data_IF_630907569394
#
_entry.id   IF_630907569394
#
_cell.length_a   1.000
_cell.length_b   1.000
_cell.length_c   1.000
_cell.angle_alpha   90.00
_cell.angle_beta   90.00
_cell.angle_gamma   90.00
#
_symmetry.space_group_name_H-M   'P 1'
#
loop_
_entity.id
_entity.type
_entity.pdbx_description
1 polymer ?
#
# COMPACT_ATOMS: atom_id res chain seq x y z
N UNK A 1 -6.75 -10.32 26.32
CA UNK A 1 -5.59 -9.52 25.40
C UNK A 1 -6.13 -7.86 25.69
N UNK A 2 -5.39 -7.42 26.28
CA UNK A 2 -5.54 -5.73 25.94
C UNK A 2 -3.82 -5.18 25.03
N UNK A 3 -4.51 -3.91 24.73
CA UNK A 3 -3.38 -3.33 23.55
C UNK A 3 -2.23 -3.25 24.22
N UNK A 4 -2.05 -2.81 25.65
CA UNK A 4 -0.95 -2.76 26.44
C UNK A 4 -0.30 -3.86 26.88
N UNK A 5 -1.01 -5.08 26.66
CA UNK A 5 -0.09 -6.35 26.67
C UNK A 5 1.42 -6.25 25.26
N UNK A 6 0.82 -5.63 24.22
CA UNK A 6 1.82 -6.02 23.36
C UNK A 6 2.56 -4.19 23.34
N UNK A 7 2.58 -3.31 23.98
CA UNK A 7 3.64 -2.18 24.10
C UNK A 7 4.92 -2.61 24.84
N UNK A 8 5.97 -1.75 24.03
CA UNK A 8 7.32 -2.21 24.06
C UNK A 8 7.36 -0.84 23.84
N UNK A 9 8.91 -0.07 24.40
CA UNK A 9 9.64 0.97 23.80
C UNK A 9 10.01 0.45 22.42
N UNK A 10 10.14 1.26 21.48
CA UNK A 10 10.32 1.22 20.41
C UNK A 10 11.35 2.66 19.64
N UNK A 11 12.58 2.46 19.89
CA UNK A 11 13.16 3.60 19.65
C UNK A 11 12.72 3.67 17.77
N UNK A 12 12.74 5.56 17.74
CA UNK A 12 12.50 5.60 16.20
C UNK A 12 13.67 5.35 15.18
N UNK A 13 14.88 5.67 15.81
CA UNK A 13 16.17 5.41 15.13
C UNK A 13 16.15 3.88 14.27
N UNK A 14 15.39 2.98 15.38
CA UNK A 14 15.00 1.12 15.11
C UNK A 14 14.22 1.30 13.51
N UNK A 15 13.58 1.74 13.42
CA UNK A 15 12.10 1.88 12.30
C UNK A 15 13.05 2.09 10.84
N UNK A 16 13.51 1.43 9.55
CA UNK A 16 14.15 1.81 8.66
C UNK A 16 13.38 2.54 7.75
N UNK A 17 13.77 3.63 7.34
CA UNK A 17 12.85 4.31 6.59
C UNK A 17 13.12 4.23 5.32
N UNK A 18 14.12 3.30 4.72
CA UNK A 18 14.71 2.90 3.26
C UNK A 18 14.59 1.35 3.26
N UNK A 19 14.47 0.95 1.99
CA UNK A 19 14.12 -0.58 1.76
C UNK A 19 15.47 -1.00 1.78
N UNK A 20 16.46 -2.23 2.34
CA UNK A 20 17.53 -2.60 1.78
C UNK A 20 17.65 -3.16 0.08
N UNK A 21 18.81 -2.64 -0.12
CA UNK A 21 19.13 -3.61 -1.67
C UNK A 21 20.09 -4.77 -1.59
N UNK A 22 19.90 -5.97 -2.12
CA UNK A 22 18.59 -6.39 -2.99
C UNK A 22 17.40 -6.17 -1.81
N UNK A 23 16.52 -6.92 -2.10
CA UNK A 23 15.12 -7.19 -1.41
C UNK A 23 15.44 -8.15 -0.07
N UNK A 24 15.81 -9.32 -0.90
CA UNK A 24 16.05 -10.44 0.03
C UNK A 24 17.54 -10.48 0.94
N UNK A 25 17.81 -9.16 1.09
CA UNK A 25 19.08 -9.43 1.85
C UNK A 25 18.67 -8.63 3.64
N UNK A 26 16.97 -8.59 3.68
CA UNK A 26 16.22 -8.18 4.71
C UNK A 26 16.97 -9.00 5.92
N UNK A 27 16.56 -8.74 7.26
CA UNK A 27 16.42 -9.45 8.08
C UNK A 27 15.42 -10.89 8.26
N UNK A 28 15.30 -11.94 8.41
CA UNK A 28 14.81 -12.83 9.08
C UNK A 28 14.86 -13.35 10.18
N UNK A 29 13.84 -12.97 11.02
CA UNK A 29 13.18 -13.78 12.30
C UNK A 29 12.68 -14.96 11.90
N UNK A 30 13.52 -15.96 12.96
CA UNK A 30 13.02 -17.28 13.15
C UNK A 30 12.38 -17.69 14.24
N UNK A 31 11.27 -17.74 14.39
CA UNK A 31 10.67 -18.27 15.64
C UNK A 31 10.63 -20.20 15.92
N UNK A 32 10.95 -20.97 16.64
CA UNK A 32 10.12 -22.00 17.16
C UNK A 32 9.57 -21.91 18.11
N UNK A 33 8.30 -22.22 17.76
CA UNK A 33 6.74 -22.57 18.22
C UNK A 33 7.04 -23.33 19.65
N UNK A 34 7.69 -24.37 19.56
CA UNK A 34 7.63 -25.22 20.71
C UNK A 34 8.84 -25.09 21.28
N UNK A 35 9.99 -24.30 21.08
CA UNK A 35 10.92 -23.89 22.19
C UNK A 35 11.09 -23.26 22.21
N UNK A 36 10.35 -22.09 21.43
CA UNK A 36 10.57 -20.81 21.77
C UNK A 36 11.96 -20.12 21.54
N UNK A 37 13.30 -20.59 20.74
CA UNK A 37 14.25 -20.19 20.37
C UNK A 37 13.83 -19.11 19.40
N UNK A 38 14.86 -18.35 19.31
CA UNK A 38 14.55 -17.11 18.18
C UNK A 38 16.11 -17.56 17.33
N UNK A 39 16.11 -17.69 16.02
CA UNK A 39 16.89 -18.00 15.52
C UNK A 39 17.32 -16.15 14.70
N UNK A 40 17.99 -15.90 13.89
CA UNK A 40 18.53 -14.49 13.11
C UNK A 40 19.13 -15.38 11.47
N UNK A 41 18.44 -14.40 10.65
CA UNK A 41 18.87 -14.94 9.12
C UNK A 41 18.28 -13.76 8.35
N UNK A 42 18.70 -14.15 7.08
CA UNK A 42 18.52 -13.03 5.76
C UNK A 42 17.19 -13.29 5.18
N UNK A 43 16.49 -12.79 4.56
CA UNK A 43 15.27 -13.66 3.93
C UNK A 43 16.06 -14.47 2.78
N UNK A 44 16.71 -14.05 1.95
CA UNK A 44 16.94 -15.30 0.92
C UNK A 44 17.45 -16.40 2.02
N UNK A 45 17.34 -16.85 2.98
CA UNK A 45 17.77 -18.45 3.86
C UNK A 45 16.14 -19.12 3.45
N UNK A 46 15.26 -18.09 3.25
CA UNK A 46 13.88 -18.92 3.30
C UNK A 46 14.01 -20.25 3.11
N UNK A 47 14.77 -20.54 1.85
CA UNK A 47 14.45 -21.80 1.01
C UNK A 47 15.23 -22.54 1.77
N UNK A 48 15.97 -22.63 3.01
CA UNK A 48 16.55 -23.46 3.96
C UNK A 48 14.79 -24.10 5.05
N UNK A 49 13.59 -23.40 4.88
CA UNK A 49 12.74 -23.44 5.91
C UNK A 49 11.57 -24.50 5.13
N UNK A 50 11.66 -24.62 3.84
CA UNK A 50 10.60 -25.07 2.90
C UNK A 50 11.05 -26.25 1.81
N UNK A 51 10.45 -27.60 1.93
CA UNK A 51 10.49 -28.56 1.40
C UNK A 51 9.61 -28.83 0.29
N UNK A 52 10.71 -29.49 -0.76
CA UNK A 52 10.05 -29.88 -2.18
C UNK A 52 8.70 -30.70 -1.56
N UNK A 53 7.87 -30.16 -2.81
CA UNK A 53 6.37 -30.20 -2.83
C UNK A 53 5.42 -29.33 -1.82
N UNK A 54 6.12 -28.45 -0.92
CA UNK A 54 5.79 -27.29 -0.44
C UNK A 54 4.81 -26.38 -1.37
N UNK A 55 3.62 -25.72 -0.83
CA UNK A 55 3.51 -24.53 -1.24
C UNK A 55 3.08 -23.47 -0.98
N UNK A 56 4.19 -22.18 -1.61
CA UNK A 56 3.86 -20.78 -1.08
C UNK A 56 2.93 -19.91 -1.78
N UNK A 57 1.86 -19.62 -0.63
CA UNK A 57 0.97 -18.77 -1.32
C UNK A 57 0.93 -17.45 -1.26
N UNK A 58 0.79 -16.39 -2.43
CA UNK A 58 1.53 -15.07 -2.85
C UNK A 58 0.33 -14.39 -2.97
N UNK A 59 0.45 -13.22 -2.34
CA UNK A 59 -0.88 -12.12 -2.89
C UNK A 59 -0.33 -11.23 -3.91
N UNK A 60 -0.58 -11.87 -5.16
CA UNK A 60 -0.29 -10.47 -6.28
C UNK A 60 -1.00 -9.11 -6.20
N UNK A 61 -2.13 -9.31 -5.45
CA UNK A 61 -2.41 -7.70 -5.54
C UNK A 61 -1.10 -6.78 -5.72
N UNK A 62 -1.67 -5.39 -6.86
CA UNK A 62 -1.04 -4.02 -6.99
C UNK A 62 -1.60 -3.23 -5.98
N UNK A 63 -0.54 -2.28 -5.51
CA UNK A 63 -0.65 -1.38 -5.10
C UNK A 63 -1.23 0.23 -5.88
N UNK A 64 -2.55 0.62 -5.51
CA UNK A 64 -2.56 1.77 -6.71
C UNK A 64 -1.87 2.96 -6.12
N UNK A 65 -1.13 3.92 -6.91
CA UNK A 65 -0.68 5.70 -5.91
C UNK A 65 -2.12 6.21 -5.55
N UNK A 66 -2.53 6.05 -4.66
CA UNK A 66 -3.58 6.32 -3.87
C UNK A 66 -4.06 7.48 -3.48
N UNK A 67 -2.42 7.82 -2.74
CA UNK A 67 -2.67 9.29 -2.39
C UNK A 67 -2.55 10.52 -2.94
N UNK A 68 -3.32 11.66 -3.33
CA UNK A 68 -3.20 12.34 -3.72
C UNK A 68 -3.77 13.79 -3.13
N UNK A 69 -2.98 14.91 -3.60
CA UNK A 69 -3.05 16.31 -2.84
C UNK A 69 -4.07 17.23 -3.67
N UNK A 70 -5.14 17.79 -3.19
CA UNK A 70 -6.12 18.66 -3.80
C UNK A 70 -6.24 19.92 -3.26
N UNK A 71 -6.41 20.79 -4.67
CA UNK A 71 -6.24 22.36 -3.50
C UNK A 71 -7.60 22.81 -4.35
N UNK A 72 -8.34 23.37 -3.22
CA UNK A 72 -9.41 23.36 -2.74
C UNK A 72 -10.29 24.77 -3.51
N UNK A 73 -10.90 24.63 -4.48
CA UNK A 73 -11.07 25.86 -5.60
C UNK A 73 -12.10 26.55 -4.05
N UNK A 74 -12.17 27.88 -4.58
CA UNK A 74 -11.97 29.29 -3.76
C UNK A 74 -11.44 29.75 -2.61
N UNK A 75 -11.00 28.56 -1.92
CA UNK A 75 -9.72 28.92 -1.25
C UNK A 75 -8.19 28.78 -1.13
N UNK A 76 -8.08 27.64 -2.34
CA UNK A 76 -6.41 27.14 -2.15
C UNK A 76 -6.03 26.19 -1.45
N UNK A 77 -7.00 26.13 -0.45
CA UNK A 77 -6.79 25.26 0.62
C UNK A 77 -6.51 23.71 0.47
N UNK A 78 -4.75 23.20 0.57
CA UNK A 78 -4.48 21.97 0.13
C UNK A 78 -5.88 20.66 1.16
N UNK A 79 -5.81 19.77 0.73
CA UNK A 79 -6.23 18.51 1.16
C UNK A 79 -5.99 17.18 0.49
N UNK A 80 -5.44 16.53 1.68
CA UNK A 80 -4.94 14.90 1.41
C UNK A 80 -6.10 14.17 0.74
N UNK A 81 -5.84 12.96 -0.18
CA UNK A 81 -7.27 12.44 -0.28
C UNK A 81 -6.49 10.96 -0.37
N UNK A 82 -7.29 9.91 0.71
CA UNK A 82 -6.17 8.54 0.25
C UNK A 82 -7.91 7.64 -0.54
N UNK A 83 -7.59 7.28 -1.77
CA UNK A 83 -8.52 6.09 -2.66
C UNK A 83 -8.98 5.01 -1.32
N UNK A 84 -10.15 4.99 -1.84
CA UNK A 84 -10.33 3.48 -0.70
C UNK A 84 -10.94 2.44 -1.67
N UNK A 85 -12.06 2.56 -2.11
CA UNK A 85 -12.90 2.10 -2.62
C UNK A 85 -13.57 2.25 -3.90
N UNK A 86 -13.38 2.31 -5.23
CA UNK A 86 -14.26 2.53 -6.49
C UNK A 86 -15.54 2.17 -6.41
N UNK A 87 -16.17 2.75 -6.57
CA UNK A 87 -17.82 2.69 -6.64
C UNK A 87 -18.10 1.99 -8.14
N UNK A 88 -18.53 3.09 -8.76
CA UNK A 88 -19.13 2.94 -10.25
C UNK A 88 -18.29 4.55 -11.17
N UNK A 89 -17.71 4.03 -12.03
CA UNK A 89 -16.96 4.83 -13.20
C UNK A 89 -15.88 5.96 -12.59
N UNK A 90 -16.25 6.83 -12.54
CA UNK A 90 -15.10 7.88 -11.44
C UNK A 90 -16.07 8.48 -10.03
N UNK A 91 -16.63 7.40 -10.20
CA UNK A 91 -16.79 7.77 -8.54
C UNK A 91 -15.98 7.22 -7.44
N UNK A 92 -15.40 7.35 -6.10
CA UNK A 92 -14.67 6.86 -5.35
C UNK A 92 -15.30 7.17 -3.70
N UNK A 93 -15.01 6.39 -3.03
CA UNK A 93 -14.59 6.57 -1.60
C UNK A 93 -13.59 6.55 -1.14
N UNK A 94 -13.41 7.79 -0.34
CA UNK A 94 -11.70 8.26 0.03
C UNK A 94 -11.69 8.59 1.58
N UNK A 95 -10.89 8.20 1.94
CA UNK A 95 -10.09 9.92 3.45
C UNK A 95 -9.87 10.72 2.70
N UNK A 96 -10.13 11.84 3.54
CA UNK A 96 -10.34 12.84 3.25
C UNK A 96 -9.80 13.73 4.64
N UNK A 97 -8.47 14.14 4.63
CA UNK A 97 -7.43 15.21 5.59
C UNK A 97 -6.72 16.27 5.20
N UNK A 98 -7.38 17.56 5.83
CA UNK A 98 -8.50 17.69 7.39
C UNK A 98 -10.13 18.02 6.20
N UNK A 99 -10.60 16.08 7.14
CA UNK A 99 -12.04 16.32 6.40
C UNK A 99 -13.24 17.42 6.44
N UNK A 100 -12.91 18.74 7.53
CA UNK A 100 -13.94 19.50 7.83
C UNK A 100 -13.43 20.25 6.33
N UNK A 101 -12.79 20.29 5.73
CA UNK A 101 -13.11 21.19 3.95
C UNK A 101 -13.20 20.12 3.01
N UNK A 102 -13.51 18.79 3.32
CA UNK A 102 -13.99 18.39 2.32
C UNK A 102 -15.44 18.32 2.59
N UNK A 103 -16.40 18.93 2.60
CA UNK A 103 -17.41 18.90 2.59
C UNK A 103 -18.37 18.30 1.23
N UNK A 104 -19.78 18.40 1.37
CA UNK A 104 -20.67 18.30 0.26
C UNK A 104 -20.41 19.30 -0.67
N UNK A 105 -20.37 19.57 -2.09
CA UNK A 105 -20.45 20.46 -3.08
C UNK A 105 -19.15 21.17 -3.11
N UNK A 106 -18.00 20.84 -1.73
CA UNK A 106 -16.50 21.13 -2.07
C UNK A 106 -16.23 20.67 -3.67
N UNK A 107 -15.17 21.42 -4.20
CA UNK A 107 -14.60 21.14 -6.01
C UNK A 107 -12.81 21.22 -5.29
N UNK A 108 -12.27 20.02 -6.10
CA UNK A 108 -10.99 19.96 -5.50
C UNK A 108 -10.47 20.09 -7.38
N UNK A 109 -8.97 20.68 -7.07
CA UNK A 109 -8.04 20.33 -8.55
C UNK A 109 -6.73 20.19 -7.86
N UNK A 110 -6.21 18.73 -9.15
CA UNK A 110 -4.97 18.08 -8.43
C UNK A 110 -4.19 18.49 -10.05
N UNK A 111 -2.93 17.98 -9.81
CA UNK A 111 -2.00 17.69 -10.75
C UNK A 111 -2.31 18.79 -11.69
N UNK A 112 -2.16 20.08 -11.17
CA UNK A 112 -2.75 21.29 -12.23
C UNK A 112 -2.90 21.31 -13.41
N UNK A 113 -4.46 20.43 -13.03
CA UNK A 113 -5.64 20.41 -13.61
C UNK A 113 -5.84 19.35 -14.40
N UNK A 114 -5.28 18.06 -13.97
CA UNK A 114 -5.39 17.27 -14.71
C UNK A 114 -6.59 16.35 -14.46
N UNK A 115 -6.37 16.97 -13.38
CA UNK A 115 -7.51 15.92 -12.76
C UNK A 115 -8.67 16.85 -11.80
N UNK A 116 -10.16 16.86 -11.73
CA UNK A 116 -10.92 17.71 -10.86
C UNK A 116 -11.90 16.51 -9.89
N UNK A 117 -12.31 16.92 -8.99
CA UNK A 117 -13.16 15.85 -8.19
C UNK A 117 -14.61 16.84 -7.08
N UNK A 118 -15.64 16.68 -6.95
CA UNK A 118 -16.48 17.13 -6.49
C UNK A 118 -16.43 16.12 -5.08
N UNK A 119 -17.08 16.38 -3.82
CA UNK A 119 -17.79 15.63 -3.29
C UNK A 119 -18.90 15.51 -2.80
N UNK A 120 -19.77 14.55 -3.12
CA UNK A 120 -21.02 14.08 -3.72
C UNK A 120 -21.64 14.47 -1.78
N UNK A 121 -21.16 13.11 -1.21
CA UNK A 121 -21.33 12.86 0.43
C UNK A 121 -20.68 12.72 1.15
N UNK A 122 -20.88 12.69 2.62
CA UNK A 122 -19.85 12.27 3.58
C UNK A 122 -20.66 10.60 4.31
N UNK A 123 -19.54 9.89 4.16
CA UNK A 123 -20.68 8.51 4.73
C UNK A 123 -19.79 7.95 5.99
N UNK A 124 -20.57 6.78 6.60
CA UNK A 124 -20.21 6.27 7.42
C UNK A 124 -18.69 6.16 7.85
N UNK A 125 -18.15 6.26 8.90
CA UNK A 125 -16.83 6.15 9.54
C UNK A 125 -15.98 7.35 9.01
N UNK A 126 -16.97 8.75 8.10
CA UNK A 126 -16.37 9.96 7.71
C UNK A 126 -15.48 9.69 6.80
N UNK A 127 -15.67 8.80 5.67
CA UNK A 127 -15.33 8.88 4.55
C UNK A 127 -16.39 9.57 3.77
N UNK A 128 -15.72 10.31 2.69
CA UNK A 128 -16.37 10.84 0.78
C UNK A 128 -16.67 10.23 0.68
N UNK A 129 -17.31 10.28 -0.79
CA UNK A 129 -18.17 9.79 -1.77
C UNK A 129 -17.38 11.09 -2.70
N UNK A 130 -16.48 10.84 -3.60
CA UNK A 130 -16.23 11.89 -4.34
C UNK A 130 -16.67 11.60 -6.17
N UNK A 131 -16.54 12.10 -7.01
CA UNK A 131 -16.85 12.10 -8.17
C UNK A 131 -16.00 13.07 -9.26
N UNK A 132 -15.10 12.28 -9.84
CA UNK A 132 -13.72 12.75 -10.66
C UNK A 132 -14.35 12.74 -12.06
N UNK A 133 -13.01 13.86 -12.44
CA UNK A 133 -13.89 14.32 -13.77
C UNK A 133 -12.15 15.13 -14.54
N UNK A 134 -12.07 14.67 -16.03
CA UNK A 134 -10.85 14.47 -15.92
C UNK A 134 -10.74 14.69 -18.07
N UNK A 135 -9.84 15.36 -18.57
CA UNK A 135 -10.15 15.39 -19.91
C UNK A 135 -9.53 13.34 -20.75
N UNK A 136 -10.31 12.81 -21.24
CA UNK A 136 -10.13 11.68 -21.81
C UNK A 136 -8.82 11.49 -22.67
N UNK A 137 -8.48 12.81 -23.43
CA UNK A 137 -7.09 13.46 -24.06
C UNK A 137 -5.70 12.77 -23.32
N UNK A 138 -6.18 13.09 -21.83
CA UNK A 138 -4.98 12.70 -20.90
C UNK A 138 -4.72 11.39 -20.62
N UNK A 139 -5.69 10.41 -20.78
CA UNK A 139 -5.78 8.68 -21.06
C UNK A 139 -6.74 8.32 -20.13
N UNK A 140 -6.45 7.23 -19.37
CA UNK A 140 -7.83 6.96 -18.54
C UNK A 140 -7.39 7.31 -17.16
N UNK A 141 -7.97 7.11 -15.97
CA UNK A 141 -8.09 7.42 -14.79
C UNK A 141 -7.11 7.32 -14.23
N UNK A 142 -6.51 5.62 -13.99
CA UNK A 142 -5.03 4.95 -13.49
C UNK A 142 -4.22 5.73 -14.01
N UNK A 143 -3.91 6.00 -15.47
CA UNK A 143 -2.81 6.75 -16.28
C UNK A 143 -2.20 8.10 -15.68
N UNK A 144 -3.45 8.73 -15.35
CA UNK A 144 -3.59 10.06 -14.32
C UNK A 144 -3.23 10.04 -12.55
N UNK A 145 -3.44 9.00 -12.32
CA UNK A 145 -3.00 8.64 -11.18
C UNK A 145 -1.62 8.27 -11.11
N UNK A 146 -1.05 7.52 -11.64
CA UNK A 146 0.22 7.61 -11.69
C UNK A 146 1.15 8.47 -12.06
N UNK A 147 1.07 9.37 -12.73
CA UNK A 147 1.46 10.86 -12.59
C UNK A 147 1.58 11.80 -11.59
N UNK A 148 0.23 11.98 -11.03
CA UNK A 148 -0.17 12.75 -9.66
C UNK A 148 -0.30 11.98 -8.16
N UNK A 149 -0.29 10.70 -8.20
CA UNK A 149 -0.43 9.89 -7.05
C UNK A 149 1.15 9.56 -6.67
N UNK A 150 0.73 9.34 -4.96
CA UNK A 150 1.52 8.92 -4.11
C UNK A 150 1.51 7.99 -3.46
N UNK A 151 2.63 6.68 -3.22
CA UNK A 151 2.01 6.00 -2.81
C UNK A 151 1.75 5.30 -0.98
N UNK A 152 0.68 5.08 -0.69
CA UNK A 152 0.44 5.19 0.62
C UNK A 152 0.93 4.34 1.15
N UNK A 153 1.86 4.53 1.18
CA UNK A 153 3.61 4.19 2.91
C UNK A 153 2.66 3.91 4.29
N UNK A 154 2.88 3.08 4.37
CA UNK A 154 2.34 3.32 6.34
C UNK A 154 3.11 4.58 6.98
N UNK A 155 2.24 4.96 8.29
CA UNK A 155 2.29 6.37 9.02
C UNK A 155 4.04 6.67 9.53
N UNK A 156 4.45 5.25 9.65
CA UNK A 156 5.96 5.37 10.61
C UNK A 156 6.79 5.70 9.32
N UNK A 157 6.64 5.73 8.02
CA UNK A 157 7.71 5.98 7.40
C UNK A 157 7.06 7.62 6.67
N UNK A 158 8.30 8.30 6.71
CA UNK A 158 8.03 9.64 6.46
C UNK A 158 8.71 10.65 5.48
N UNK A 159 9.86 9.23 5.09
CA UNK A 159 10.87 9.50 3.68
C UNK A 159 10.32 9.21 3.03
N UNK A 160 10.36 9.97 1.92
CA UNK A 160 9.31 10.37 0.35
C UNK A 160 9.94 9.12 -0.07
N UNK A 161 9.07 7.83 -0.79
CA UNK A 161 9.48 7.01 -1.93
C UNK A 161 9.49 7.52 -3.24
N UNK A 162 11.29 7.19 -3.32
CA UNK A 162 11.53 7.64 -5.16
C UNK A 162 11.02 6.80 -6.13
N UNK A 163 11.33 5.30 -5.98
CA UNK A 163 11.39 4.71 -6.78
C UNK A 163 10.08 3.69 -6.45
N UNK A 164 8.57 4.15 -7.02
CA UNK A 164 6.89 3.24 -6.81
C UNK A 164 7.06 2.02 -6.76
N UNK A 165 7.54 1.40 -7.64
CA UNK A 165 7.76 -0.14 -7.71
C UNK A 165 8.77 -0.93 -6.33
N UNK A 166 9.51 0.47 -5.68
CA UNK A 166 10.07 -0.45 -4.32
C UNK A 166 9.02 -0.64 -3.51
N UNK A 167 7.59 -0.31 -3.60
CA UNK A 167 6.39 -0.42 -2.67
C UNK A 167 5.30 -1.45 -3.63
N UNK A 168 6.07 -2.23 -4.74
CA UNK A 168 5.25 -3.62 -4.66
C UNK A 168 6.21 -4.66 -4.72
N UNK A 169 5.42 -6.09 -4.59
CA UNK A 169 6.40 -7.32 -4.85
C UNK A 169 6.51 -7.49 -5.99
N UNK A 170 7.32 -8.02 -6.48
CA UNK A 170 8.25 -8.46 -7.61
C UNK A 170 7.16 -9.27 -8.72
N UNK A 171 5.83 -9.77 -8.27
CA UNK A 171 4.88 -10.74 -8.78
C UNK A 171 3.61 -9.70 -8.71
N UNK A 172 3.47 -8.82 -8.60
CA UNK A 172 2.42 -7.20 -8.53
C UNK A 172 1.55 -7.82 -9.63
N UNK A 173 0.16 -7.90 -9.71
CA UNK A 173 -0.44 -7.59 -10.90
C UNK A 173 -1.54 -7.50 -11.00
N UNK A 174 -2.74 -7.67 -10.24
CA UNK A 174 -3.93 -7.10 -10.00
C UNK A 174 -4.23 -6.08 -9.45
N UNK A 175 -4.22 -4.38 -9.98
CA UNK A 175 -4.50 -3.29 -9.48
C UNK A 175 -5.31 -3.06 -8.44
N UNK A 176 -5.39 -2.76 -7.39
CA UNK A 176 -6.73 -2.08 -6.95
C UNK A 176 -6.17 -2.56 -5.18
N UNK A 177 -5.27 -2.39 -4.95
CA UNK A 177 -4.73 -2.61 -3.47
C UNK A 177 -4.53 -0.95 -3.02
N UNK A 178 -5.00 -1.07 -1.45
CA UNK A 178 -4.51 0.53 -0.83
C UNK A 178 -3.32 0.35 0.25
N UNK A 179 -3.19 -0.94 0.18
CA UNK A 179 -1.16 -1.41 0.53
C UNK A 179 -0.88 -2.44 0.30
N UNK A 180 0.40 -2.42 0.09
CA UNK A 180 1.39 -3.86 -0.34
C UNK A 180 1.01 -4.83 1.10
N UNK A 181 0.88 -6.19 0.17
CA UNK A 181 1.30 -6.90 0.93
C UNK A 181 2.77 -7.43 1.45
N UNK A 182 3.00 -6.50 2.67
CA UNK A 182 4.33 -6.33 3.00
C UNK A 182 5.88 -7.46 3.10
N UNK A 183 5.17 -8.20 3.19
CA UNK A 183 5.91 -9.59 3.55
C UNK A 183 6.58 -10.32 1.64
N UNK A 184 5.63 -10.09 1.37
CA UNK A 184 5.95 -10.71 -0.21
C UNK A 184 6.92 -9.27 -1.08
N UNK A 185 7.28 -7.89 -0.41
CA UNK A 185 8.39 -7.46 -0.63
C UNK A 185 9.84 -7.53 -0.58
N UNK A 186 10.46 -8.62 -0.08
CA UNK A 186 11.69 -9.01 0.54
C UNK A 186 11.86 -10.40 -1.02
N UNK A 187 10.99 -10.87 -1.54
CA UNK A 187 10.82 -11.59 -3.09
C UNK A 187 11.64 -10.94 -3.79
N UNK A 188 12.86 -11.62 -4.26
CA UNK A 188 13.45 -10.61 -6.13
C UNK A 188 12.71 -12.31 -6.62
N UNK A 189 12.30 -12.24 -7.76
CA UNK A 189 12.52 -13.00 -8.98
C UNK A 189 13.76 -14.49 -8.79
N UNK A 190 14.94 -14.03 -8.67
CA UNK A 190 16.03 -14.84 -8.38
C UNK A 190 15.81 -15.97 -7.84
N UNK A 191 15.19 -15.96 -6.31
CA UNK A 191 14.53 -16.41 -5.19
C UNK A 191 13.61 -16.85 -5.73
N UNK A 192 12.07 -16.89 -6.25
CA UNK A 192 11.66 -17.08 -6.71
C UNK A 192 11.86 -18.43 -7.57
N UNK A 193 12.89 -18.30 -8.36
CA UNK A 193 12.94 -18.94 -9.36
C UNK A 193 14.03 -20.33 -8.37
N UNK A 194 15.16 -19.83 -7.66
CA UNK A 194 15.54 -20.68 -6.79
C UNK A 194 14.32 -21.79 -6.45
N UNK A 195 13.26 -21.33 -5.16
CA UNK A 195 12.20 -21.68 -4.63
C UNK A 195 11.50 -22.83 -5.54
N UNK A 196 11.54 -22.45 -7.20
CA UNK A 196 10.63 -23.21 -8.15
C UNK A 196 11.53 -24.98 -8.38
N UNK A 197 12.71 -24.24 -8.62
CA UNK A 197 13.90 -25.37 -9.03
C UNK A 197 14.26 -25.98 -7.48
N UNK A 198 13.42 -25.77 -6.79
CA UNK A 198 13.84 -26.68 -4.80
C UNK A 198 12.67 -27.47 -5.31
N UNK A 199 11.58 -27.21 -6.04
CA UNK A 199 10.25 -28.12 -6.08
C UNK A 199 9.24 -27.81 -5.17
N UNK A 200 9.62 -26.13 -4.85
CA UNK A 200 8.29 -25.73 -4.32
C UNK A 200 7.31 -24.84 -5.23
N UNK A 201 6.34 -25.24 -4.92
CA UNK A 201 4.54 -24.71 -5.39
C UNK A 201 4.52 -23.77 -5.16
N UNK A 202 4.42 -22.39 -6.20
CA UNK A 202 3.86 -20.86 -5.85
C UNK A 202 2.44 -20.80 -6.39
N UNK A 203 1.43 -20.30 -5.79
CA UNK A 203 0.17 -20.65 -5.56
C UNK A 203 -0.22 -18.83 -5.97
N UNK A 204 -0.66 -18.08 -6.45
CA UNK A 204 -1.40 -16.80 -6.63
C UNK A 204 -2.56 -16.60 -5.98
N UNK A 205 -3.36 -15.72 -5.39
CA UNK A 205 -4.14 -15.15 -4.68
C UNK A 205 -4.27 -13.37 -4.79
N UNK A 206 -5.34 -12.96 -5.13
CA UNK A 206 -5.62 -11.51 -5.04
C UNK A 206 -6.13 -11.01 -4.05
N UNK A 207 -5.87 -10.59 -3.04
CA UNK A 207 -6.88 -10.34 -1.91
C UNK A 207 -5.86 -8.72 -1.57
N UNK A 208 -7.41 -7.59 -1.81
CA UNK A 208 -7.22 -5.95 -2.29
C UNK A 208 -7.14 -5.74 -0.73
N UNK A 209 -5.89 -5.29 -0.22
CA UNK A 209 -5.30 -4.35 1.16
C UNK A 209 -6.19 -3.33 1.75
N UNK A 210 -7.51 -3.22 2.25
CA UNK A 210 -8.42 -2.02 2.40
C UNK A 210 -7.97 -0.62 3.55
N UNK A 211 -9.00 -0.14 3.80
CA UNK A 211 -8.62 1.11 5.10
C UNK A 211 -8.29 0.26 6.60
N UNK A 212 -8.78 -0.85 6.86
CA UNK A 212 -8.17 -1.03 8.03
C UNK A 212 -6.79 -1.44 8.53
N UNK A 213 -5.66 -1.27 7.64
CA UNK A 213 -4.53 -1.39 7.46
C UNK A 213 -3.58 -0.01 8.23
N UNK A 214 -4.72 0.92 7.71
CA UNK A 214 -4.26 2.22 7.84
C UNK A 214 -4.91 2.92 9.33
N UNK A 215 -6.05 2.01 9.83
CA UNK A 215 -6.42 2.66 11.06
C UNK A 215 -5.75 2.04 12.55
N UNK A 216 -5.35 2.71 13.03
CA UNK A 216 -4.86 1.81 14.69
C UNK A 216 -6.27 1.31 15.41
N UNK A 217 -5.41 0.48 16.11
CA UNK A 217 -6.50 -0.79 16.87
C UNK A 217 -6.91 -0.03 18.41
#
# INVERSE_FOLDING_TARGET
MKTSDFYYDLPEELIAQTPIEPRDHSRLMVLDKKTGSIGHRHFYDIIEFLDPGDCLILNDSRVLPARIYGIKEGTGSQVEFLLLTHKEENVWEVLAGPGKKAKPGARFIFGNGLLKAEVLEVVEGGNRVIRFEFDPKEGNFYNILDRIGQMPLPPYITKRLENKERYQTVYSKELGSAAAPTAGLHFTPELLEKLKNKGIRLGFVTLHVGLGTFRPV
#
